data_IF_253483841948
#
_entry.id   IF_253483841948
#
_cell.length_a   1.000
_cell.length_b   1.000
_cell.length_c   1.000
_cell.angle_alpha   90.00
_cell.angle_beta   90.00
_cell.angle_gamma   90.00
#
_symmetry.space_group_name_H-M   'P 1'
#
loop_
_entity.id
_entity.type
_entity.pdbx_description
1 polymer ?
#
# COMPACT_ATOMS: atom_id res chain seq x y z
N UNK A 1 5.82 2.18 -31.89
CA UNK A 1 5.92 1.45 -30.84
C UNK A 1 5.69 2.70 -29.45
N UNK A 2 4.28 2.82 -29.17
CA UNK A 2 3.85 3.59 -28.45
C UNK A 2 3.70 2.50 -27.03
N UNK A 3 4.75 3.34 -26.12
CA UNK A 3 5.23 2.84 -24.59
C UNK A 3 4.54 3.94 -23.70
N UNK A 4 4.17 4.87 -24.81
CA UNK A 4 3.27 6.13 -23.43
C UNK A 4 1.55 5.32 -23.40
N UNK A 5 1.20 4.00 -23.57
CA UNK A 5 0.13 3.49 -22.40
C UNK A 5 1.28 3.36 -21.48
N UNK A 6 1.79 4.19 -20.70
CA UNK A 6 2.37 4.31 -19.14
C UNK A 6 1.22 3.35 -18.43
N UNK A 7 1.74 2.41 -17.77
CA UNK A 7 1.33 1.80 -17.22
C UNK A 7 0.22 2.75 -15.98
N UNK A 8 -0.91 2.68 -16.11
CA UNK A 8 -1.83 2.77 -15.23
C UNK A 8 -1.10 2.04 -13.97
N UNK A 9 -0.50 2.67 -12.98
CA UNK A 9 0.50 2.07 -11.65
C UNK A 9 -0.68 2.47 -11.33
N UNK A 10 -1.78 1.68 -11.39
CA UNK A 10 -2.73 1.80 -9.88
C UNK A 10 -2.41 1.62 -9.20
N UNK A 11 -2.06 2.66 -8.13
CA UNK A 11 -1.42 2.40 -6.52
C UNK A 11 -2.54 1.23 -5.95
N UNK A 12 -2.13 0.18 -5.22
CA UNK A 12 -2.50 -0.57 -4.67
C UNK A 12 -3.67 -0.36 -3.88
N UNK A 13 -4.67 -0.27 -4.25
CA UNK A 13 -5.95 0.34 -3.34
C UNK A 13 -5.34 -0.31 -1.74
N UNK A 14 -5.75 0.26 -0.39
CA UNK A 14 -5.83 -0.38 0.61
C UNK A 14 -6.20 -1.68 0.97
N UNK A 15 -7.07 -2.47 0.43
CA UNK A 15 -7.14 -3.65 0.58
C UNK A 15 -6.22 -4.52 -0.24
N UNK A 16 -5.74 -4.54 -1.45
CA UNK A 16 -4.86 -4.67 -2.00
C UNK A 16 -3.16 -4.48 -1.46
N UNK A 17 -2.78 -3.45 -0.27
CA UNK A 17 -1.77 -3.33 0.54
C UNK A 17 -1.72 -4.62 1.92
N UNK A 18 -3.21 -4.28 2.16
CA UNK A 18 -3.33 -5.44 3.00
C UNK A 18 -3.39 -6.67 2.97
N UNK A 19 -3.72 -7.19 2.06
CA UNK A 19 -3.75 -8.35 0.78
C UNK A 19 -1.52 -9.04 1.07
N UNK A 20 -1.42 -7.65 0.59
CA UNK A 20 -0.17 -8.31 0.41
C UNK A 20 0.76 -8.55 1.75
N UNK A 21 0.02 -7.38 2.71
CA UNK A 21 0.83 -7.61 4.05
C UNK A 21 0.57 -9.07 4.56
N UNK A 22 -1.05 -9.70 4.93
CA UNK A 22 -1.39 -11.07 5.04
C UNK A 22 -0.33 -11.87 4.31
N UNK A 23 -0.39 -11.88 3.18
CA UNK A 23 0.58 -12.63 2.02
C UNK A 23 2.00 -12.91 2.50
N UNK A 24 2.96 -11.59 3.39
CA UNK A 24 3.94 -11.56 3.80
C UNK A 24 4.63 -11.09 2.30
N UNK A 25 4.12 -10.56 1.25
CA UNK A 25 4.57 -10.04 0.00
C UNK A 25 5.24 -8.20 0.19
N UNK A 26 4.86 -7.60 1.02
CA UNK A 26 5.43 -6.43 1.38
C UNK A 26 5.92 -6.61 3.01
N UNK A 27 6.70 -6.00 3.45
CA UNK A 27 6.70 -5.87 4.66
C UNK A 27 6.00 -4.70 5.38
N UNK A 28 5.52 -4.26 6.91
CA UNK A 28 4.87 -3.40 7.77
C UNK A 28 5.44 -2.47 7.18
N UNK A 29 6.62 -1.57 7.14
CA UNK A 29 7.42 -0.77 6.63
C UNK A 29 7.26 0.14 5.09
N UNK A 30 7.40 -0.53 4.25
CA UNK A 30 6.88 -0.94 2.85
C UNK A 30 5.01 -0.57 2.85
N UNK A 31 4.07 -1.02 3.60
CA UNK A 31 2.88 -0.73 3.82
C UNK A 31 2.65 0.91 4.15
N UNK A 32 3.58 1.29 5.31
CA UNK A 32 3.25 2.10 5.66
C UNK A 32 3.63 3.30 4.98
N UNK A 33 4.77 2.89 4.27
CA UNK A 33 4.94 4.22 2.90
C UNK A 33 4.09 4.50 2.14
N UNK A 34 3.91 3.26 1.60
CA UNK A 34 2.75 3.39 1.04
C UNK A 34 1.47 3.69 1.00
N UNK A 35 1.14 3.52 2.19
CA UNK A 35 -0.12 4.40 3.02
C UNK A 35 0.17 5.93 3.25
N UNK A 36 1.10 5.88 3.94
CA UNK A 36 1.48 7.94 3.50
C UNK A 36 1.85 8.59 2.42
N UNK A 37 2.01 7.31 1.58
CA UNK A 37 2.21 8.28 -0.35
C UNK A 37 0.64 8.28 -0.37
N UNK A 38 -0.13 7.73 0.19
CA UNK A 38 -1.92 7.77 -0.42
C UNK A 38 -2.90 9.04 0.33
N UNK A 39 -1.82 9.77 1.54
CA UNK A 39 -2.44 10.52 2.28
C UNK A 39 -3.09 9.75 4.04
N UNK A 40 -3.06 8.84 3.38
CA UNK A 40 -3.77 8.05 4.90
C UNK A 40 -2.57 9.12 6.41
N UNK A 41 -3.60 9.22 7.34
CA UNK A 41 -2.70 9.19 8.62
C UNK A 41 -2.91 8.52 9.24
N UNK A 42 -1.18 8.83 9.70
CA UNK A 42 -0.23 7.55 10.86
C UNK A 42 -1.38 7.07 11.57
N UNK A 43 -1.96 7.51 12.44
CA UNK A 43 -2.81 6.86 13.37
C UNK A 43 -3.96 5.67 12.74
N UNK A 44 -4.49 6.35 11.21
CA UNK A 44 -5.25 5.16 10.93
C UNK A 44 -4.06 3.79 10.51
N UNK A 45 -2.42 3.98 10.24
CA UNK A 45 -1.84 3.10 10.36
C UNK A 45 -1.09 2.22 11.08
N UNK A 46 -1.27 3.06 12.33
CA UNK A 46 -1.20 2.77 13.23
C UNK A 46 -2.06 1.33 14.35
N UNK A 47 -3.41 1.69 13.86
CA UNK A 47 -4.12 1.07 14.19
C UNK A 47 -4.29 -0.31 13.39
N UNK A 48 -4.02 0.01 12.16
CA UNK A 48 -4.12 -1.46 11.48
C UNK A 48 -2.78 -2.36 11.73
N UNK A 49 -1.53 -1.70 12.22
CA UNK A 49 -0.59 -2.20 12.86
C UNK A 49 -1.01 -3.36 14.32
N UNK A 50 -1.81 -2.82 15.14
CA UNK A 50 -2.13 -3.33 16.02
C UNK A 50 -3.36 -4.60 15.74
N UNK A 51 -4.43 -4.41 14.49
CA UNK A 51 -5.33 -5.03 14.09
C UNK A 51 -4.59 -6.52 13.38
N UNK A 52 -3.53 -6.67 12.66
CA UNK A 52 -3.01 -7.35 11.91
C UNK A 52 -1.94 -9.00 13.04
#
# INVERSE_FOLDING_TARGET
>A
WDLERMARTTKPTKAELMTFLRKRIITMDVFIEEMKGQGYPERYIEWYKQTV
#
